data_IF_257405848580
#
_entry.id   IF_257405848580
#
_cell.length_a   1.000
_cell.length_b   1.000
_cell.length_c   1.000
_cell.angle_alpha   90.00
_cell.angle_beta   90.00
_cell.angle_gamma   90.00
#
_symmetry.space_group_name_H-M   'P 1'
#
loop_
_entity.id
_entity.type
_entity.pdbx_description
1 polymer ?
#
# COMPACT_ATOMS: atom_id res chain seq x y z
N UNK A 1 11.57 41.30 -10.51
CA UNK A 1 10.45 40.03 -10.47
C UNK A 1 11.79 39.16 -9.95
N UNK A 2 11.21 38.74 -8.61
CA UNK A 2 12.06 37.96 -7.73
C UNK A 2 12.06 36.20 -8.18
N UNK A 3 13.23 36.01 -7.13
CA UNK A 3 13.56 34.80 -6.72
C UNK A 3 12.20 33.23 -7.36
N UNK A 4 12.56 32.64 -8.59
CA UNK A 4 12.38 31.33 -8.38
C UNK A 4 13.33 30.29 -7.88
N UNK A 5 12.40 29.96 -6.70
CA UNK A 5 13.34 28.94 -5.83
C UNK A 5 14.20 27.81 -6.64
N UNK A 6 14.86 27.70 -7.11
CA UNK A 6 15.65 26.90 -8.18
C UNK A 6 16.51 25.56 -7.07
N UNK A 7 16.09 25.71 -6.46
CA UNK A 7 15.80 24.69 -5.37
C UNK A 7 14.94 23.26 -4.96
N UNK A 8 13.71 23.64 -5.48
CA UNK A 8 12.55 22.84 -5.30
C UNK A 8 12.91 21.95 -6.07
N UNK A 9 12.45 20.90 -5.34
CA UNK A 9 12.54 19.12 -6.16
C UNK A 9 11.31 19.10 -6.69
N UNK A 10 11.42 18.49 -7.83
CA UNK A 10 9.55 18.41 -8.72
C UNK A 10 9.17 17.32 -7.66
N UNK A 11 7.39 17.62 -7.51
CA UNK A 11 7.03 16.44 -6.77
C UNK A 11 7.17 15.06 -7.17
N UNK A 12 7.84 14.03 -6.62
CA UNK A 12 7.48 12.76 -7.02
C UNK A 12 6.75 12.21 -7.43
N UNK A 13 6.25 11.71 -9.39
CA UNK A 13 5.21 11.49 -9.63
C UNK A 13 4.57 10.22 -8.98
N UNK A 14 5.68 9.29 -9.10
CA UNK A 14 5.72 7.71 -9.30
C UNK A 14 6.65 6.91 -8.31
N UNK A 15 5.92 5.79 -7.25
CA UNK A 15 6.33 5.19 -6.52
C UNK A 15 6.33 3.49 -6.83
N UNK A 16 7.78 3.04 -6.84
CA UNK A 16 7.26 1.30 -6.99
C UNK A 16 7.31 0.64 -5.80
N UNK A 17 6.88 -0.34 -5.90
CA UNK A 17 6.60 -1.22 -5.05
C UNK A 17 6.63 -2.37 -5.06
N UNK A 18 7.29 -3.39 -4.31
CA UNK A 18 7.48 -4.65 -4.63
C UNK A 18 6.63 -5.61 -4.01
N UNK A 19 5.88 -6.86 -4.55
CA UNK A 19 5.12 -7.61 -4.14
C UNK A 19 5.41 -8.26 -3.45
N UNK A 20 4.85 -8.62 -1.99
CA UNK A 20 5.88 -10.10 -1.06
C UNK A 20 5.07 -10.60 -0.79
N UNK A 21 5.16 -11.74 -0.61
CA UNK A 21 4.94 -12.72 0.51
C UNK A 21 4.13 -12.78 1.98
N UNK A 22 2.87 -12.96 2.36
CA UNK A 22 3.08 -13.18 3.76
C UNK A 22 2.65 -14.48 4.11
N UNK A 23 2.61 -15.01 5.39
CA UNK A 23 1.50 -16.07 5.88
C UNK A 23 0.28 -15.47 5.96
N UNK A 24 -0.71 -16.01 5.70
CA UNK A 24 -2.01 -15.44 6.23
C UNK A 24 -2.41 -15.83 7.98
N UNK A 25 -2.47 -14.58 8.98
CA UNK A 25 -2.87 -14.93 10.35
C UNK A 25 -3.48 -16.10 10.04
N UNK A 26 -3.15 -17.33 10.88
CA UNK A 26 -4.47 -18.65 10.79
C UNK A 26 -4.72 -18.59 12.40
N UNK A 27 -6.16 -17.94 12.74
CA UNK A 27 -6.44 -18.32 13.96
C UNK A 27 -6.83 -19.56 13.98
N UNK A 28 -6.51 -20.54 13.82
CA UNK A 28 -6.81 -21.86 14.09
C UNK A 28 -6.54 -22.16 15.07
N UNK A 29 -7.97 -22.63 16.08
CA UNK A 29 -8.08 -23.01 17.16
C UNK A 29 -7.52 -24.34 17.53
N UNK A 30 -7.07 -25.30 16.08
CA UNK A 30 -6.78 -26.29 16.33
C UNK A 30 -4.93 -26.23 17.55
N UNK A 31 -4.57 -26.95 18.09
CA UNK A 31 -3.32 -27.54 18.55
C UNK A 31 -2.02 -26.74 17.87
N UNK A 32 -0.67 -27.04 18.43
CA UNK A 32 0.08 -26.66 17.66
C UNK A 32 0.50 -27.91 16.52
N UNK A 33 0.42 -28.65 17.20
CA UNK A 33 0.99 -30.31 16.41
C UNK A 33 -0.16 -30.68 14.98
N UNK A 34 -1.43 -30.02 14.68
CA UNK A 34 -2.32 -30.05 13.83
C UNK A 34 -2.78 -28.87 13.11
N UNK A 35 -1.35 -27.89 13.16
CA UNK A 35 -1.58 -26.92 12.32
C UNK A 35 -0.86 -27.35 11.21
N UNK A 36 -1.81 -26.90 9.86
CA UNK A 36 -0.74 -27.05 8.59
C UNK A 36 -0.61 -25.53 8.37
N UNK A 37 0.42 -25.18 7.69
CA UNK A 37 1.39 -24.09 7.62
C UNK A 37 0.43 -23.18 7.01
N UNK A 38 -0.27 -22.09 6.82
CA UNK A 38 -0.92 -21.50 6.54
C UNK A 38 -0.60 -20.87 5.36
N UNK A 39 -1.49 -20.99 3.99
CA UNK A 39 -1.06 -20.52 2.86
C UNK A 39 -0.69 -18.72 2.73
N UNK A 40 -0.06 -18.98 1.75
CA UNK A 40 0.73 -17.46 1.56
C UNK A 40 0.04 -16.78 0.59
N UNK A 41 0.05 -15.47 0.91
CA UNK A 41 -1.31 -14.38 0.20
C UNK A 41 0.54 -13.46 -0.32
N UNK A 42 -0.27 -12.69 -1.85
CA UNK A 42 1.03 -11.51 -1.73
C UNK A 42 0.49 -10.35 -1.03
N UNK A 43 1.37 -9.32 -0.75
CA UNK A 43 0.89 -7.95 -0.10
C UNK A 43 1.69 -6.63 -0.72
N UNK A 44 1.45 -6.12 -0.67
CA UNK A 44 2.14 -4.77 -0.54
C UNK A 44 1.72 -3.47 0.70
N UNK A 45 2.72 -2.86 1.27
CA UNK A 45 3.12 -1.44 1.70
C UNK A 45 3.18 -0.36 1.35
N UNK A 46 2.02 0.25 0.68
CA UNK A 46 2.19 1.82 0.57
C UNK A 46 2.47 2.45 2.41
N UNK A 47 3.38 3.22 2.47
CA UNK A 47 3.66 3.98 3.40
C UNK A 47 4.61 5.73 2.57
N UNK A 48 4.52 6.67 3.91
CA UNK A 48 5.14 7.68 3.72
C UNK A 48 4.28 8.97 3.53
N UNK A 49 4.92 10.33 3.45
CA UNK A 49 4.46 11.47 3.41
C UNK A 49 3.73 11.64 2.12
N UNK A 50 3.87 11.13 0.64
CA UNK A 50 3.70 11.17 -0.48
C UNK A 50 2.31 11.20 -0.73
N UNK A 51 2.24 9.66 0.53
CA UNK A 51 0.19 9.64 0.32
C UNK A 51 -0.68 10.45 0.58
N UNK A 52 -0.05 11.19 1.84
CA UNK A 52 -0.32 12.57 2.37
C UNK A 52 -0.93 13.80 1.11
N UNK A 53 0.34 13.84 0.23
CA UNK A 53 0.50 14.49 -0.49
C UNK A 53 -0.62 13.99 -1.90
N UNK A 54 -0.78 12.82 -1.46
CA UNK A 54 -1.83 11.87 -3.20
C UNK A 54 -3.49 12.68 -2.68
N UNK A 55 -3.40 13.01 -1.33
CA UNK A 55 -4.80 13.35 -1.11
C UNK A 55 -5.68 12.34 -0.46
N UNK A 56 -4.50 11.34 0.36
CA UNK A 56 -5.04 10.36 1.32
C UNK A 56 -4.74 10.56 2.53
N UNK A 57 -5.98 10.10 3.76
CA UNK A 57 -5.76 10.44 4.97
C UNK A 57 -6.10 9.55 6.17
N UNK A 58 -5.44 9.21 7.07
CA UNK A 58 -5.55 8.34 8.31
C UNK A 58 -7.21 8.40 8.34
N UNK A 59 -7.70 7.22 8.44
CA UNK A 59 -9.17 7.13 8.56
C UNK A 59 -10.23 7.04 7.74
N UNK A 60 -9.52 7.54 6.52
CA UNK A 60 -10.35 7.73 5.36
C UNK A 60 -10.71 6.27 4.71
N UNK A 61 -11.85 6.32 4.10
CA UNK A 61 -12.68 5.54 3.53
C UNK A 61 -12.18 5.35 2.00
N UNK A 62 -11.26 4.47 1.28
CA UNK A 62 -10.60 4.20 -0.09
C UNK A 62 -11.82 3.22 -0.88
N UNK A 63 -11.52 3.02 -1.46
CA UNK A 63 -12.23 2.55 -3.01
C UNK A 63 -10.83 1.82 -3.87
N UNK A 64 -11.13 0.38 -4.16
CA UNK A 64 -9.91 0.18 -4.86
C UNK A 64 -11.03 -0.70 -6.07
N UNK A 65 -10.60 0.24 -7.33
CA UNK A 65 -11.00 -0.75 -8.43
C UNK A 65 -10.02 -2.10 -8.89
N UNK A 66 -10.18 -2.85 -9.30
CA UNK A 66 -9.30 -4.03 -9.60
C UNK A 66 -9.83 -4.84 -10.86
N UNK A 67 -8.52 -4.37 -11.69
CA UNK A 67 -8.54 -4.95 -13.31
C UNK A 67 -6.63 -5.72 -13.34
N UNK A 68 -7.03 -6.59 -14.80
CA UNK A 68 -6.02 -7.06 -14.78
C UNK A 68 -4.49 -6.44 -14.96
N UNK A 69 -3.42 -6.77 -14.14
CA UNK A 69 -2.52 -5.72 -14.06
C UNK A 69 -2.71 -4.83 -13.48
N UNK A 70 -3.92 -4.22 -12.96
CA UNK A 70 -4.19 -3.05 -12.48
C UNK A 70 -4.77 -2.83 -11.22
N UNK A 71 -4.33 -2.23 -10.36
CA UNK A 71 -5.32 -1.86 -9.25
C UNK A 71 -5.22 0.15 -9.22
N UNK A 72 -6.64 0.58 -9.22
CA UNK A 72 -6.81 2.17 -8.73
C UNK A 72 -7.50 2.61 -7.44
N UNK A 73 -6.42 3.18 -6.89
CA UNK A 73 -6.76 3.20 -5.51
C UNK A 73 -7.55 4.80 -5.68
N UNK A 74 -8.61 5.12 -5.17
CA UNK A 74 -9.72 6.68 -5.01
C UNK A 74 -10.18 6.62 -3.62
N UNK A 75 -9.72 7.76 -2.54
CA UNK A 75 -10.43 8.53 -1.79
C UNK A 75 -11.66 8.72 -2.13
N UNK A 76 -12.75 8.32 -0.73
CA UNK A 76 -14.14 8.41 -1.08
C UNK A 76 -14.41 9.93 0.01
#
# INVERSE_FOLDING_TARGET
MADANLKARPPVTERFVTIQQSRRDSRSKKPYWQRTDPPLYPWMKLAGRWIEHAGFHAGQRVKINVEHGRLVITAE
#
